data_IF_662619941564
#
_entry.id   IF_662619941564
#
_cell.length_a   1.000
_cell.length_b   1.000
_cell.length_c   1.000
_cell.angle_alpha   90.00
_cell.angle_beta   90.00
_cell.angle_gamma   90.00
#
_symmetry.space_group_name_H-M   'P 1'
#
loop_
_entity.id
_entity.type
_entity.pdbx_description
1 polymer ?
#
# COMPACT_ATOMS: atom_id res chain seq x y z
N UNK A 1 33.95 -63.98 -55.60
CA UNK A 1 33.60 -65.23 -54.14
C UNK A 1 32.59 -64.65 -53.20
N UNK A 2 31.43 -65.14 -53.37
CA UNK A 2 30.01 -65.87 -52.70
C UNK A 2 30.13 -66.13 -51.71
N UNK A 3 29.50 -65.08 -50.44
CA UNK A 3 28.81 -66.03 -49.67
C UNK A 3 27.41 -65.21 -49.21
N UNK A 4 26.25 -66.14 -49.40
CA UNK A 4 24.99 -66.04 -48.93
C UNK A 4 24.95 -66.06 -47.79
N UNK A 5 24.11 -65.39 -46.64
CA UNK A 5 23.41 -65.23 -45.50
C UNK A 5 22.09 -65.87 -45.50
N UNK A 6 21.96 -66.85 -44.62
CA UNK A 6 20.48 -67.71 -44.86
C UNK A 6 19.59 -66.76 -43.84
N UNK A 7 18.46 -66.22 -44.67
CA UNK A 7 17.16 -65.90 -43.59
C UNK A 7 16.13 -66.64 -43.04
N UNK A 8 16.29 -66.30 -41.67
CA UNK A 8 15.64 -67.49 -40.64
C UNK A 8 13.99 -66.54 -40.79
N UNK A 9 12.91 -67.66 -41.29
CA UNK A 9 11.72 -67.28 -41.17
C UNK A 9 11.09 -66.59 -39.99
N UNK A 10 10.68 -65.96 -39.99
CA UNK A 10 9.51 -64.69 -38.96
C UNK A 10 8.77 -65.77 -38.48
N UNK A 11 8.09 -65.49 -37.40
CA UNK A 11 7.02 -66.41 -36.54
C UNK A 11 5.68 -65.55 -36.87
N UNK A 12 4.73 -65.74 -36.68
CA UNK A 12 3.65 -64.75 -36.89
C UNK A 12 3.42 -64.07 -35.22
N UNK A 13 3.24 -62.90 -35.86
CA UNK A 13 3.02 -62.14 -34.50
C UNK A 13 1.61 -62.78 -33.98
N UNK A 14 1.39 -63.25 -32.94
CA UNK A 14 -0.15 -63.43 -32.35
C UNK A 14 -1.07 -62.06 -31.86
N UNK A 15 -2.18 -61.76 -32.85
CA UNK A 15 -2.72 -60.59 -31.89
C UNK A 15 -3.08 -60.79 -30.45
N UNK A 16 -3.28 -59.73 -29.94
CA UNK A 16 -3.79 -58.90 -28.99
C UNK A 16 -4.98 -59.85 -28.42
N UNK A 17 -5.49 -60.78 -27.62
CA UNK A 17 -6.68 -61.14 -27.35
C UNK A 17 -7.53 -59.99 -26.65
N UNK A 18 -8.48 -59.49 -26.91
CA UNK A 18 -9.26 -58.59 -25.97
C UNK A 18 -9.86 -59.27 -24.83
N UNK A 19 -9.24 -59.35 -23.57
CA UNK A 19 -9.81 -59.54 -22.33
C UNK A 19 -11.32 -58.45 -22.77
N UNK A 20 -12.28 -59.13 -22.40
CA UNK A 20 -13.99 -58.44 -22.14
C UNK A 20 -13.39 -58.29 -20.82
N UNK A 21 -14.04 -57.04 -20.26
CA UNK A 21 -14.11 -57.16 -18.84
C UNK A 21 -15.27 -57.62 -17.92
N UNK A 22 -15.22 -58.32 -17.00
CA UNK A 22 -15.97 -59.20 -16.27
C UNK A 22 -16.93 -58.33 -15.75
N UNK A 23 -18.29 -59.23 -15.93
CA UNK A 23 -19.25 -58.13 -15.25
C UNK A 23 -19.34 -57.30 -13.88
N UNK A 24 -18.36 -57.80 -13.12
CA UNK A 24 -17.94 -57.47 -11.63
C UNK A 24 -17.17 -56.36 -11.94
N UNK A 25 -15.85 -55.78 -13.34
CA UNK A 25 -15.68 -54.85 -13.09
C UNK A 25 -16.17 -53.76 -13.74
N UNK A 26 -17.20 -53.85 -14.40
CA UNK A 26 -18.54 -53.14 -14.99
C UNK A 26 -19.20 -52.61 -13.89
N UNK A 27 -19.60 -53.23 -13.04
CA UNK A 27 -20.19 -52.42 -11.37
C UNK A 27 -19.30 -51.49 -10.41
N UNK A 28 -18.30 -52.03 -10.58
CA UNK A 28 -17.67 -50.75 -10.18
C UNK A 28 -17.13 -49.43 -10.70
N UNK A 29 -17.56 -49.24 -11.91
CA UNK A 29 -17.76 -48.27 -12.60
C UNK A 29 -18.54 -47.39 -12.28
N UNK A 30 -20.13 -47.67 -12.14
CA UNK A 30 -20.88 -47.27 -12.19
C UNK A 30 -21.18 -46.18 -11.32
N UNK A 31 -20.99 -44.72 -11.62
CA UNK A 31 -21.07 -43.86 -10.90
C UNK A 31 -22.56 -43.83 -10.09
N UNK A 32 -22.49 -43.11 -8.67
CA UNK A 32 -23.86 -43.74 -8.17
C UNK A 32 -25.01 -43.12 -8.55
N UNK A 33 -26.41 -42.95 -8.80
CA UNK A 33 -27.45 -42.33 -9.52
C UNK A 33 -27.66 -41.23 -9.01
N UNK A 34 -27.36 -39.84 -9.89
CA UNK A 34 -27.51 -39.15 -9.23
C UNK A 34 -28.56 -38.06 -8.41
N UNK A 35 -28.69 -38.01 -7.42
CA UNK A 35 -29.91 -37.95 -6.34
C UNK A 35 -29.81 -36.22 -6.58
N UNK A 36 -31.20 -35.27 -6.66
CA UNK A 36 -31.55 -34.06 -6.55
C UNK A 36 -30.43 -33.41 -5.42
N UNK A 37 -30.43 -33.59 -4.64
CA UNK A 37 -29.38 -33.22 -3.78
C UNK A 37 -27.85 -33.14 -4.33
N UNK A 38 -27.33 -34.19 -4.95
CA UNK A 38 -25.83 -34.46 -5.78
C UNK A 38 -25.62 -33.63 -6.14
N UNK A 39 -27.09 -33.68 -7.25
CA UNK A 39 -27.40 -32.43 -8.88
C UNK A 39 -27.01 -30.50 -8.34
N UNK A 40 -27.60 -30.86 -7.13
CA UNK A 40 -28.05 -28.93 -6.46
C UNK A 40 -26.90 -28.69 -6.02
N UNK A 41 -26.21 -29.61 -5.10
CA UNK A 41 -24.71 -29.79 -4.65
C UNK A 41 -23.53 -29.19 -6.03
N UNK A 42 -23.64 -29.97 -6.87
CA UNK A 42 -22.87 -30.17 -8.28
C UNK A 42 -22.82 -28.67 -8.91
N UNK A 43 -24.21 -27.60 -8.77
CA UNK A 43 -24.77 -26.95 -9.22
C UNK A 43 -24.06 -25.38 -8.37
N UNK A 44 -24.02 -25.91 -7.26
CA UNK A 44 -23.85 -24.53 -6.58
C UNK A 44 -22.00 -24.68 -6.64
N UNK A 45 -21.43 -25.77 -6.60
CA UNK A 45 -20.16 -26.11 -6.42
C UNK A 45 -19.25 -25.17 -7.86
N UNK A 46 -20.25 -25.27 -8.97
CA UNK A 46 -19.90 -24.87 -10.24
C UNK A 46 -20.30 -23.60 -10.22
N UNK A 47 -21.27 -23.33 -9.58
CA UNK A 47 -21.03 -21.13 -9.50
C UNK A 47 -20.06 -21.01 -8.38
N UNK A 48 -19.88 -21.33 -7.62
CA UNK A 48 -18.65 -20.93 -6.56
C UNK A 48 -17.48 -20.92 -7.15
N UNK A 49 -16.77 -22.29 -8.23
CA UNK A 49 -15.54 -21.46 -8.82
C UNK A 49 -15.86 -21.07 -9.79
N UNK A 50 -17.21 -20.70 -10.92
CA UNK A 50 -17.02 -19.71 -11.67
C UNK A 50 -16.66 -18.04 -10.81
N UNK A 51 -17.62 -18.11 -9.90
CA UNK A 51 -17.10 -16.48 -8.97
C UNK A 51 -15.80 -16.53 -8.55
N UNK A 52 -15.59 -17.53 -8.39
CA UNK A 52 -14.25 -17.48 -7.31
C UNK A 52 -12.92 -16.90 -8.99
N UNK A 53 -13.06 -17.45 -10.35
CA UNK A 53 -12.25 -17.29 -11.19
C UNK A 53 -12.65 -15.53 -11.73
N UNK A 54 -14.30 -15.47 -11.53
CA UNK A 54 -14.21 -13.85 -12.32
C UNK A 54 -14.08 -13.11 -11.03
N UNK A 55 -13.49 -13.52 -9.65
CA UNK A 55 -13.23 -12.40 -8.64
C UNK A 55 -11.38 -12.20 -8.91
N UNK A 56 -10.81 -13.80 -9.04
CA UNK A 56 -9.30 -13.69 -9.69
C UNK A 56 -8.91 -12.74 -11.22
N UNK A 57 -10.27 -12.65 -12.29
CA UNK A 57 -9.78 -11.90 -12.78
C UNK A 57 -10.03 -10.58 -13.16
N UNK A 58 -11.14 -10.10 -12.02
CA UNK A 58 -11.32 -8.81 -11.92
C UNK A 58 -9.71 -8.06 -11.20
N UNK A 59 -9.51 -8.95 -9.85
CA UNK A 59 -8.52 -8.40 -9.24
C UNK A 59 -6.99 -8.56 -10.28
N UNK A 60 -6.83 -9.07 -10.93
CA UNK A 60 -5.86 -8.91 -11.89
C UNK A 60 -6.04 -8.06 -12.81
N UNK A 61 -6.91 -7.21 -13.29
CA UNK A 61 -7.64 -6.13 -14.12
C UNK A 61 -7.14 -5.34 -13.45
N UNK A 62 -7.54 -5.11 -12.23
CA UNK A 62 -7.54 -3.81 -10.82
C UNK A 62 -5.34 -3.97 -10.36
N UNK A 63 -4.94 -4.73 -10.82
CA UNK A 63 -3.83 -4.53 -10.93
C UNK A 63 -3.07 -4.51 -11.78
N UNK A 64 -2.97 -5.09 -12.87
CA UNK A 64 -2.46 -4.10 -14.18
C UNK A 64 -3.10 -2.70 -14.02
N UNK A 65 -3.98 -2.54 -13.96
CA UNK A 65 -4.41 -0.40 -14.10
C UNK A 65 -3.81 -0.42 -12.93
N UNK A 66 -3.70 -0.72 -11.96
CA UNK A 66 -2.77 0.05 -10.85
C UNK A 66 -1.13 0.28 -11.47
N UNK A 67 -0.57 -0.53 -11.56
CA UNK A 67 1.25 -0.55 -12.26
C UNK A 67 0.93 -0.14 -13.77
N UNK A 68 -0.16 0.11 -14.38
CA UNK A 68 -0.26 1.64 -15.15
C UNK A 68 -0.08 2.72 -15.18
N UNK A 69 -0.86 3.02 -14.10
CA UNK A 69 -0.79 3.89 -13.57
C UNK A 69 -0.19 4.71 -12.54
N UNK A 70 0.54 6.09 -13.01
CA UNK A 70 1.45 6.93 -11.82
C UNK A 70 0.55 7.53 -10.75
N UNK A 71 1.35 7.86 -9.70
CA UNK A 71 0.65 7.98 -8.31
C UNK A 71 0.40 9.49 -8.66
N UNK A 72 0.95 10.46 -10.05
CA UNK A 72 0.46 11.81 -10.47
C UNK A 72 -1.08 11.21 -11.13
N UNK A 73 -1.69 10.13 -11.83
CA UNK A 73 -2.47 10.30 -12.44
C UNK A 73 -3.85 10.67 -11.83
N UNK A 74 -3.24 9.93 -10.20
CA UNK A 74 -4.57 10.63 -9.40
C UNK A 74 -5.12 11.86 -8.93
N UNK A 75 -4.05 12.79 -9.36
CA UNK A 75 -4.71 13.65 -8.59
C UNK A 75 -5.32 14.50 -9.67
N UNK A 76 -6.41 15.50 -9.06
CA UNK A 76 -7.31 16.57 -9.57
C UNK A 76 -6.82 17.24 -10.21
N UNK A 77 -6.98 17.87 -11.15
CA UNK A 77 -6.40 18.87 -12.25
C UNK A 77 -6.27 20.02 -11.35
N UNK A 78 -6.99 20.56 -10.38
CA UNK A 78 -7.31 21.69 -9.56
C UNK A 78 -7.35 20.93 -8.39
N UNK A 79 -6.28 21.83 -7.34
CA UNK A 79 -6.33 20.84 -5.58
C UNK A 79 -5.59 22.38 -5.00
N UNK A 80 -5.99 22.67 -4.15
CA UNK A 80 -5.09 23.29 -2.74
C UNK A 80 -4.53 22.36 -1.83
N UNK A 81 -2.98 22.65 -1.52
CA UNK A 81 -2.03 21.74 -0.83
C UNK A 81 -1.73 22.60 0.30
N UNK A 82 -1.74 22.15 1.53
CA UNK A 82 -1.12 23.15 3.07
C UNK A 82 -0.32 22.25 3.36
N UNK A 83 1.13 22.72 3.23
CA UNK A 83 2.10 22.78 3.81
C UNK A 83 2.36 23.38 5.55
N UNK A 84 3.29 22.69 6.10
CA UNK A 84 3.44 23.23 7.82
C UNK A 84 4.54 23.75 7.88
N UNK A 85 4.87 24.43 8.26
CA UNK A 85 6.47 24.59 8.91
C UNK A 85 7.10 23.75 10.13
N UNK A 86 7.98 23.46 10.21
CA UNK A 86 7.80 22.39 11.56
C UNK A 86 8.16 23.91 12.90
N UNK A 87 8.62 25.02 12.76
CA UNK A 87 8.45 25.79 13.80
C UNK A 87 7.73 25.92 14.25
N UNK A 88 6.35 25.94 13.22
CA UNK A 88 4.87 26.66 13.68
C UNK A 88 4.57 26.00 15.51
N UNK A 89 3.73 27.09 15.87
CA UNK A 89 3.20 26.41 17.08
C UNK A 89 1.85 25.22 16.79
N UNK A 90 2.05 24.26 18.01
CA UNK A 90 0.66 23.08 17.17
C UNK A 90 -0.61 24.02 17.00
N UNK A 91 -0.93 25.31 17.78
CA UNK A 91 -2.33 26.20 17.37
C UNK A 91 -2.45 26.64 16.69
N UNK A 92 -1.30 27.18 15.88
CA UNK A 92 -1.05 27.97 14.28
C UNK A 92 -1.20 26.87 13.24
N UNK A 93 -0.48 25.79 13.51
CA UNK A 93 -0.80 24.53 12.79
C UNK A 93 -2.20 24.20 12.49
N UNK A 94 -2.89 23.90 13.78
CA UNK A 94 -4.63 23.60 13.87
C UNK A 94 -5.48 24.33 13.06
N UNK A 95 -5.03 26.10 13.04
CA UNK A 95 -5.79 27.07 12.81
C UNK A 95 -5.65 26.92 11.63
N UNK A 96 -4.72 26.87 10.94
CA UNK A 96 -4.57 26.67 9.28
C UNK A 96 -5.00 25.47 8.55
N UNK A 97 -4.97 24.48 9.69
CA UNK A 97 -5.75 23.07 8.80
C UNK A 97 -7.03 22.96 9.11
N UNK A 98 -7.68 23.78 9.97
CA UNK A 98 -9.04 24.04 10.54
C UNK A 98 -9.38 25.28 9.30
N UNK A 99 -8.74 25.95 9.07
CA UNK A 99 -9.52 26.87 7.77
C UNK A 99 -9.62 26.38 6.51
N UNK A 100 -8.24 25.53 6.44
CA UNK A 100 -8.07 25.00 5.18
C UNK A 100 -9.14 23.62 4.66
N UNK A 101 -9.92 23.52 5.65
CA UNK A 101 -10.62 22.31 5.81
C UNK A 101 -9.99 20.81 5.68
N UNK A 102 -8.70 20.92 5.86
CA UNK A 102 -8.16 19.23 6.14
C UNK A 102 -7.76 19.11 7.60
N UNK A 103 -7.51 17.73 7.58
CA UNK A 103 -6.93 17.06 8.77
C UNK A 103 -6.04 16.11 9.00
N UNK A 104 -5.14 16.41 8.14
CA UNK A 104 -3.61 16.35 7.99
C UNK A 104 -2.93 17.32 6.86
N UNK A 105 -1.74 17.45 7.40
CA UNK A 105 -0.93 17.97 6.48
C UNK A 105 0.41 17.95 6.41
N UNK A 106 1.48 18.19 5.27
CA UNK A 106 2.57 17.86 5.57
C UNK A 106 3.81 18.87 5.94
N UNK A 107 4.23 18.24 6.89
CA UNK A 107 5.38 19.17 7.46
C UNK A 107 6.92 19.49 6.95
N UNK A 108 6.87 20.85 6.51
CA UNK A 108 8.31 20.97 6.23
C UNK A 108 9.29 21.73 6.81
N UNK A 109 10.73 21.28 6.76
CA UNK A 109 11.65 21.94 7.91
C UNK A 109 12.23 22.60 6.97
N UNK A 110 12.26 24.07 7.05
CA UNK A 110 13.02 25.45 6.13
C UNK A 110 14.33 25.65 6.26
N UNK A 111 14.31 25.43 8.00
CA UNK A 111 15.83 26.13 8.31
C UNK A 111 16.66 24.56 8.87
N UNK A 112 17.56 24.10 8.81
CA UNK A 112 18.33 23.67 9.69
C UNK A 112 18.65 23.81 11.46
N UNK A 113 18.13 22.64 12.18
CA UNK A 113 17.96 23.18 13.22
C UNK A 113 19.37 23.75 14.08
N UNK A 114 19.02 25.01 14.66
CA UNK A 114 20.17 25.91 15.35
C UNK A 114 21.52 24.74 16.13
N UNK A 115 22.54 24.01 15.48
CA UNK A 115 23.32 23.89 15.44
C UNK A 115 24.61 24.74 15.40
N UNK A 116 25.59 24.78 15.93
CA UNK A 116 27.11 25.73 15.17
C UNK A 116 27.45 24.68 13.70
N UNK A 117 26.94 26.11 12.75
CA UNK A 117 27.39 26.16 11.61
C UNK A 117 28.75 25.97 10.97
N UNK A 118 28.76 24.66 10.55
CA UNK A 118 30.44 23.96 10.81
C UNK A 118 29.91 23.37 8.96
N UNK A 119 29.99 23.60 7.74
CA UNK A 119 29.72 22.63 6.83
C UNK A 119 30.70 21.46 6.79
N UNK A 120 31.50 21.35 7.08
CA UNK A 120 32.67 19.93 7.24
C UNK A 120 31.64 18.73 7.22
N UNK A 121 31.59 17.98 6.24
CA UNK A 121 30.64 17.11 6.03
C UNK A 121 30.93 16.06 6.77
N UNK A 122 29.91 15.73 7.51
CA UNK A 122 29.25 14.08 8.15
C UNK A 122 28.98 13.41 7.48
N UNK A 123 28.99 12.35 6.85
CA UNK A 123 28.43 11.20 5.75
C UNK A 123 27.27 10.54 6.67
N UNK A 124 27.56 10.85 7.95
CA UNK A 124 26.23 10.11 8.91
C UNK A 124 25.40 10.98 9.31
N UNK A 125 25.36 12.74 8.79
CA UNK A 125 24.33 13.11 9.37
C UNK A 125 22.96 12.91 8.95
N UNK A 126 22.12 12.79 9.87
CA UNK A 126 20.64 12.44 9.92
C UNK A 126 19.70 13.21 9.21
N UNK A 127 19.31 12.58 8.09
CA UNK A 127 18.68 13.30 6.90
C UNK A 127 17.60 13.93 7.32
N UNK A 128 17.15 14.09 8.43
CA UNK A 128 15.99 14.96 9.53
C UNK A 128 16.76 16.41 9.41
N UNK A 129 18.23 16.75 9.63
CA UNK A 129 19.29 17.54 9.58
C UNK A 129 18.87 18.54 8.57
N UNK A 130 18.58 18.53 7.43
CA UNK A 130 18.15 18.88 5.73
C UNK A 130 17.39 19.65 5.64
N UNK A 131 16.83 20.73 5.21
CA UNK A 131 15.48 21.49 4.46
C UNK A 131 14.95 20.53 4.12
N UNK A 132 13.44 20.41 3.93
CA UNK A 132 12.63 19.25 3.28
C UNK A 132 11.71 18.76 4.15
N UNK A 133 11.07 17.42 3.33
CA UNK A 133 9.90 17.22 3.70
C UNK A 133 10.50 16.18 4.91
N UNK A 134 9.53 16.77 6.44
CA UNK A 134 9.32 16.33 7.49
C UNK A 134 8.62 15.29 7.88
N UNK A 135 7.66 14.66 7.04
CA UNK A 135 6.48 14.08 7.76
C UNK A 135 5.27 14.63 7.86
N UNK A 136 4.47 13.77 8.53
CA UNK A 136 2.93 14.05 7.62
C UNK A 136 2.36 14.89 9.79
N UNK A 137 1.60 15.90 9.19
CA UNK A 137 0.83 16.22 10.56
C UNK A 137 -0.18 15.70 10.54
N UNK A 138 -0.80 14.74 11.59
CA UNK A 138 -2.51 14.47 12.17
C UNK A 138 -2.89 14.54 13.16
N UNK A 139 -4.48 14.60 13.31
CA UNK A 139 -4.76 14.89 14.40
C UNK A 139 -4.24 13.60 15.51
N UNK A 140 -3.89 12.39 15.11
CA UNK A 140 -3.60 11.34 16.09
C UNK A 140 -2.36 12.16 17.18
N UNK A 141 -1.14 12.93 16.20
CA UNK A 141 -0.25 13.87 16.72
C UNK A 141 -0.52 14.38 18.17
N UNK A 142 -1.39 15.13 17.53
CA UNK A 142 -2.55 16.13 18.83
C UNK A 142 -2.89 15.16 19.50
N UNK A 143 -3.32 14.12 19.47
CA UNK A 143 -3.80 13.47 20.86
C UNK A 143 -2.57 12.89 21.71
N UNK A 144 -1.50 12.86 21.01
CA UNK A 144 -0.23 12.21 21.53
C UNK A 144 0.11 13.30 22.97
N UNK A 145 0.34 14.69 22.03
CA UNK A 145 0.46 15.87 22.58
C UNK A 145 -0.42 16.07 23.62
N UNK A 146 -1.46 16.22 23.78
CA UNK A 146 -2.88 16.32 24.34
C UNK A 146 -2.66 15.13 25.99
N UNK A 147 -2.25 13.98 25.59
CA UNK A 147 -2.46 12.60 26.81
C UNK A 147 -0.95 13.00 27.12
N UNK A 148 0.03 13.31 26.58
CA UNK A 148 1.51 13.85 27.76
C UNK A 148 1.23 14.74 28.45
N UNK A 149 0.71 16.03 28.00
CA UNK A 149 0.54 17.23 28.78
C UNK A 149 -0.58 16.55 30.07
N UNK A 150 -1.05 15.81 30.01
CA UNK A 150 -2.42 15.26 30.81
C UNK A 150 -1.95 14.52 31.66
N UNK A 151 -0.94 13.68 31.17
CA UNK A 151 -0.17 12.45 32.52
C UNK A 151 0.73 13.63 33.20
N UNK A 152 1.62 14.34 32.48
CA UNK A 152 2.56 15.17 33.58
C UNK A 152 2.15 16.49 34.00
N UNK A 153 1.57 17.03 33.68
CA UNK A 153 0.99 18.55 34.20
C UNK A 153 0.00 17.84 35.36
N UNK A 154 0.42 18.59 36.95
CA UNK A 154 -0.79 18.43 37.49
C UNK A 154 -1.79 19.74 38.02
N UNK A 155 -1.35 20.59 37.06
CA UNK A 155 -2.33 21.73 36.63
C UNK A 155 -2.50 22.07 35.24
N UNK A 156 -4.36 21.66 35.16
CA UNK A 156 -5.04 21.81 33.35
C UNK A 156 -5.03 23.17 33.04
N UNK A 157 -4.66 24.37 33.91
CA UNK A 157 -4.60 25.54 33.01
C UNK A 157 -3.48 25.59 32.71
N UNK A 158 -1.95 25.20 32.92
CA UNK A 158 -0.66 25.45 32.78
C UNK A 158 -0.58 24.25 31.52
N UNK A 159 -1.26 23.34 31.33
CA UNK A 159 -0.83 22.10 30.40
C UNK A 159 -1.51 23.02 29.42
N UNK A 160 -2.68 23.07 29.20
CA UNK A 160 -3.03 24.27 28.18
C UNK A 160 -2.47 25.19 27.28
N UNK A 161 -1.81 25.80 28.40
CA UNK A 161 -0.68 27.31 27.57
C UNK A 161 0.24 26.12 27.35
N UNK A 162 1.02 25.05 27.83
CA UNK A 162 1.90 24.61 27.39
C UNK A 162 1.49 23.84 25.70
N UNK A 163 0.70 23.35 25.79
CA UNK A 163 0.13 22.80 24.25
C UNK A 163 0.11 23.69 23.52
N UNK A 164 -0.27 25.32 23.58
CA UNK A 164 -0.79 26.27 23.00
C UNK A 164 0.17 26.78 21.90
N UNK A 165 1.65 26.86 23.10
CA UNK A 165 3.03 27.36 22.77
C UNK A 165 3.66 26.65 22.32
N UNK A 166 3.48 24.69 21.83
CA UNK A 166 4.44 24.19 22.12
C UNK A 166 4.76 24.11 20.22
N UNK A 167 5.83 23.68 19.92
CA UNK A 167 6.14 24.03 18.46
C UNK A 167 6.10 22.08 17.84
N UNK A 168 6.01 22.33 16.25
CA UNK A 168 5.73 20.65 15.94
C UNK A 168 6.84 20.00 15.61
N UNK A 169 7.94 21.12 15.52
CA UNK A 169 9.34 20.21 15.24
C UNK A 169 9.53 18.96 16.85
N UNK A 170 9.60 19.72 17.95
CA UNK A 170 9.39 18.57 19.29
C UNK A 170 8.25 17.53 19.36
N UNK A 171 7.41 17.33 18.45
CA UNK A 171 6.55 16.24 18.31
C UNK A 171 6.97 14.83 18.69
N UNK A 172 8.16 14.65 17.92
CA UNK A 172 9.09 13.41 18.01
C UNK A 172 9.24 13.07 19.62
N UNK A 173 9.94 14.25 20.34
CA UNK A 173 10.60 14.02 21.72
C UNK A 173 8.91 13.79 22.54
N UNK A 174 7.56 13.82 22.14
CA UNK A 174 6.54 13.76 23.14
C UNK A 174 6.28 12.15 22.80
N UNK A 175 6.53 11.76 21.66
CA UNK A 175 5.89 10.39 21.23
C UNK A 175 6.96 9.62 21.73
N UNK A 176 8.46 9.46 21.76
CA UNK A 176 9.19 8.74 22.11
C UNK A 176 8.99 8.95 23.98
N UNK A 177 8.58 9.96 24.47
CA UNK A 177 8.42 10.02 26.06
C UNK A 177 7.61 8.74 26.03
N UNK A 178 6.37 8.77 25.16
CA UNK A 178 4.96 7.80 25.32
C UNK A 178 5.16 6.11 25.22
N UNK A 179 6.36 5.98 24.57
CA UNK A 179 6.82 5.12 23.44
C UNK A 179 5.69 4.55 22.57
N UNK A 180 5.28 5.57 22.07
CA UNK A 180 4.56 5.63 20.77
C UNK A 180 5.98 4.96 19.44
N UNK A 181 5.66 4.05 18.85
CA UNK A 181 6.62 3.95 17.68
C UNK A 181 6.84 5.18 16.91
N UNK A 182 8.38 5.39 16.58
CA UNK A 182 8.28 6.73 15.58
C UNK A 182 7.85 6.13 14.12
N UNK A 183 6.63 6.82 14.03
CA UNK A 183 5.68 6.81 12.29
C UNK A 183 7.13 6.82 11.16
N UNK A 184 6.94 5.80 10.37
CA UNK A 184 8.02 5.90 9.45
C UNK A 184 7.76 7.16 8.67
N UNK A 185 8.53 8.08 7.78
CA UNK A 185 8.89 8.90 6.76
C UNK A 185 8.17 8.56 5.53
N UNK A 186 6.58 8.57 5.55
CA UNK A 186 6.24 7.74 4.47
C UNK A 186 6.11 8.52 3.53
N UNK A 187 6.99 9.13 2.42
CA UNK A 187 6.23 9.94 0.81
C UNK A 187 6.44 8.66 -0.51
N UNK A 188 5.84 8.79 -1.33
CA UNK A 188 6.00 8.42 -2.20
C UNK A 188 6.35 9.43 -3.27
N UNK A 189 7.01 8.81 -4.92
CA UNK A 189 7.50 10.03 -5.82
C UNK A 189 6.52 9.66 -7.21
N UNK A 190 6.23 11.19 -7.60
CA UNK A 190 4.82 10.99 -8.59
C UNK A 190 4.54 10.18 -9.34
N UNK A 191 5.95 9.78 -9.72
CA UNK A 191 6.23 8.57 -11.04
C UNK A 191 6.07 7.24 -10.48
N UNK A 192 5.98 7.10 -9.22
CA UNK A 192 5.83 5.45 -8.48
C UNK A 192 4.45 5.22 -9.54
N UNK A 193 4.35 4.00 -9.17
CA UNK A 193 3.12 3.33 -9.75
C UNK A 193 1.79 3.51 -8.41
N UNK A 194 0.57 3.38 -9.02
CA UNK A 194 -0.17 3.36 -7.84
C UNK A 194 -0.32 1.93 -7.50
N UNK A 195 0.15 0.84 -7.83
CA UNK A 195 0.25 -0.37 -7.51
C UNK A 195 1.38 -0.57 -6.18
N UNK A 196 2.72 0.71 -6.27
CA UNK A 196 3.38 0.63 -5.04
C UNK A 196 2.68 2.08 -4.08
N UNK A 197 1.97 2.62 -4.60
CA UNK A 197 1.43 3.54 -3.16
C UNK A 197 0.01 3.01 -2.23
N UNK A 198 -0.72 1.55 -3.62
CA UNK A 198 -1.24 1.33 -2.65
C UNK A 198 -1.02 0.20 -1.57
N UNK A 199 0.42 -0.53 -2.21
CA UNK A 199 1.35 -1.15 -1.09
C UNK A 199 1.88 -0.57 -0.03
N UNK A 200 2.15 1.07 -0.05
CA UNK A 200 2.50 1.19 1.06
C UNK A 200 1.47 1.68 1.72
N UNK A 201 0.26 2.29 1.14
CA UNK A 201 -1.19 2.08 2.03
C UNK A 201 -1.62 1.09 3.25
N UNK A 202 -1.41 -0.25 2.82
CA UNK A 202 -1.93 -0.91 3.06
C UNK A 202 -1.18 -1.37 3.93
N UNK A 203 0.52 -1.68 3.87
CA UNK A 203 1.22 -2.32 4.73
C UNK A 203 1.70 -1.34 5.84
N UNK A 204 0.69 0.14 5.97
CA UNK A 204 1.64 0.87 6.91
C UNK A 204 0.90 1.16 7.70
N UNK A 205 -0.74 0.86 7.25
CA UNK A 205 -2.41 1.31 7.81
C UNK A 205 -2.46 2.54 7.68
N UNK A 206 -1.72 3.44 6.69
CA UNK A 206 -1.93 5.07 6.56
C UNK A 206 -3.12 5.22 5.62
N UNK A 207 -3.23 5.89 5.94
CA UNK A 207 -4.60 6.84 5.32
C UNK A 207 -4.38 7.34 4.11
N UNK A 208 -2.93 8.18 4.22
CA UNK A 208 -2.32 9.28 3.66
C UNK A 208 -1.00 9.07 3.34
N UNK A 209 -0.39 9.03 1.89
CA UNK A 209 0.78 9.21 1.88
C UNK A 209 1.02 10.35 1.29
N UNK A 210 2.11 11.60 1.44
CA UNK A 210 2.44 12.67 0.51
C UNK A 210 3.09 11.90 -0.12
N UNK A 211 3.19 12.80 -1.85
CA UNK A 211 3.82 13.14 -2.61
C UNK A 211 5.33 13.72 -2.52
N UNK A 212 6.31 13.15 -2.83
CA UNK A 212 7.08 14.37 -2.65
C UNK A 212 8.17 13.90 -3.96
N UNK A 213 8.39 14.91 -4.41
CA UNK A 213 9.27 14.95 -6.02
C UNK A 213 11.03 15.08 -5.41
N UNK A 214 11.56 14.56 -5.59
CA UNK A 214 13.18 14.56 -5.65
C UNK A 214 14.23 14.93 -6.64
N UNK A 215 14.16 16.05 -7.14
CA UNK A 215 15.34 16.43 -7.88
C UNK A 215 16.73 15.82 -7.44
N UNK A 216 17.25 15.16 -8.05
CA UNK A 216 18.83 14.26 -8.08
C UNK A 216 19.62 15.14 -8.15
N UNK A 217 19.31 16.55 -9.01
CA UNK A 217 20.32 17.35 -10.04
C UNK A 217 20.90 18.63 -8.71
N UNK A 218 19.96 18.52 -8.53
CA UNK A 218 19.67 20.12 -7.13
C UNK A 218 19.79 19.76 -5.40
N UNK A 219 19.33 18.25 -5.56
CA UNK A 219 18.98 17.70 -4.21
C UNK A 219 17.88 18.34 -2.98
N UNK A 220 16.84 19.19 -4.06
CA UNK A 220 16.06 19.81 -3.50
C UNK A 220 14.51 18.60 -3.44
N UNK A 221 13.84 18.35 -2.13
CA UNK A 221 12.67 18.18 -2.11
C UNK A 221 11.48 18.90 -2.84
N UNK A 222 10.40 18.34 -2.93
CA UNK A 222 8.94 18.92 -3.62
C UNK A 222 7.95 18.30 -2.94
N UNK A 223 7.43 18.76 -2.40
CA UNK A 223 5.75 18.57 -1.46
C UNK A 223 4.76 18.46 -3.12
N UNK A 224 4.26 17.49 -3.66
CA UNK A 224 3.25 17.86 -4.66
C UNK A 224 2.02 17.84 -4.84
N UNK A 225 1.35 16.76 -3.35
CA UNK A 225 0.49 16.99 -3.01
C UNK A 225 0.12 15.64 -2.48
N UNK A 226 -1.15 14.96 -1.29
CA UNK A 226 -1.23 14.00 -0.74
C UNK A 226 -2.01 12.92 -0.99
N UNK A 227 -1.80 12.07 -1.40
CA UNK A 227 -2.39 10.75 -2.26
C UNK A 227 -3.45 10.21 -1.01
N UNK A 228 -4.63 9.78 -0.82
CA UNK A 228 -5.56 9.51 -0.02
C UNK A 228 -6.61 7.94 -0.52
N UNK A 229 -6.28 7.25 0.05
CA UNK A 229 -7.18 6.17 -0.17
C UNK A 229 -8.45 6.01 -0.53
N UNK A 230 -9.13 6.99 0.04
CA UNK A 230 -10.60 7.57 -1.16
C UNK A 230 -9.78 8.08 -2.64
N UNK A 231 -9.30 8.94 -2.49
CA UNK A 231 -8.66 9.06 -3.55
C UNK A 231 -8.55 8.01 -4.76
N UNK A 232 -7.46 7.11 -4.36
CA UNK A 232 -6.77 5.56 -4.67
C UNK A 232 -8.31 5.12 -5.29
N UNK A 233 -9.14 4.66 -4.51
CA UNK A 233 -10.49 3.91 -4.81
C UNK A 233 -11.92 4.42 -5.87
N UNK A 234 -11.58 6.07 -5.56
CA UNK A 234 -12.14 6.37 -6.77
C UNK A 234 -11.96 6.93 -8.22
N UNK A 235 -10.60 6.62 -8.08
CA UNK A 235 -9.75 6.80 -9.47
C UNK A 235 -10.07 4.92 -10.16
N UNK A 236 -9.77 4.23 -9.08
CA UNK A 236 -10.21 3.11 -9.83
C UNK A 236 -11.49 2.80 -10.50
N UNK A 237 -12.49 3.33 -9.04
CA UNK A 237 -14.21 2.55 -9.61
C UNK A 237 -14.33 3.84 -10.95
N UNK A 238 -13.87 4.73 -11.36
CA UNK A 238 -14.58 6.16 -12.61
C UNK A 238 -13.22 5.28 -13.74
N UNK A 239 -12.20 4.50 -13.56
CA UNK A 239 -11.25 4.66 -14.42
C UNK A 239 -11.67 2.82 -15.51
N UNK A 240 -11.27 1.77 -14.20
CA UNK A 240 -11.05 1.11 -14.16
C UNK A 240 -12.59 -0.03 -14.96
N UNK A 241 -12.61 -0.02 -16.26
CA UNK A 241 -13.87 -0.43 -16.57
C UNK A 241 -14.17 -2.01 -16.44
N UNK A 242 -13.18 -3.05 -16.03
CA UNK A 242 -13.37 -4.02 -16.17
C UNK A 242 -13.86 -4.52 -14.53
N UNK A 243 -14.29 -3.36 -13.83
CA UNK A 243 -14.89 -3.83 -12.66
C UNK A 243 -16.79 -3.20 -12.97
N UNK A 244 -17.01 -3.31 -13.98
CA UNK A 244 -18.86 -3.39 -14.06
C UNK A 244 -19.02 -4.59 -14.24
#
# INVERSE_FOLDING_TARGET
MTERGSALPLAPIAAPERHEPSETEREQTAEPPLTPASLTKRRLDRRLVHMKHYHLKSLEAIRCFLREHSSYDVLPVSFRLVVLDTKLTIKAALDVMWQAGVVSAPLWQSTLPDGPSNPAVTHDADPRARPGFAGLLTVNDVIHLIQYYYQTSMNYDRASLDVETFRVERLREIEQSLNVPPLPMLSIGPLHSLAEAAQVLVRTHARRIPLVDHDEDLGLETVISVLTQYRLLKFIAMNCSETS
#
